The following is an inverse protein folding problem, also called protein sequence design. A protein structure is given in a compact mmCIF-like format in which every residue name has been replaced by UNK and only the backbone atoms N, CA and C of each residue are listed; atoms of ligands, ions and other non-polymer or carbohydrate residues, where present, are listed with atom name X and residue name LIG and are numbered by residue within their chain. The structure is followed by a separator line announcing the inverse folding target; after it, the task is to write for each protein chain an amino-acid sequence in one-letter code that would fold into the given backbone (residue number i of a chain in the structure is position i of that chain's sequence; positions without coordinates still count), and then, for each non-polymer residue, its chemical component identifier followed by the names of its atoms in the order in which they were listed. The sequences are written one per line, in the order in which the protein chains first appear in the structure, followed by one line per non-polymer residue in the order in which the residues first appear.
data_IF_562973191019
#
_entry.id   IF_562973191019
#
_cell.length_a   1.000
_cell.length_b   1.000
_cell.length_c   1.000
_cell.angle_alpha   90.00
_cell.angle_beta   90.00
_cell.angle_gamma   90.00
#
_symmetry.space_group_name_H-M   'P 1'
#
loop_
_entity.id
_entity.type
_entity.pdbx_description
1 polymer ?
#
# COMPACT_ATOMS: atom_id res chain seq x y z
N UNK A 1 3.57 13.56 -32.92
CA UNK A 1 4.43 12.00 -33.10
C UNK A 1 3.55 11.00 -34.06
N UNK A 2 3.92 10.98 -35.38
CA UNK A 2 2.97 9.95 -36.32
C UNK A 2 3.68 8.64 -35.74
N UNK A 3 2.22 7.68 -34.95
CA UNK A 3 2.84 6.44 -34.45
C UNK A 3 2.90 5.76 -35.31
N UNK A 4 3.17 5.49 -36.55
CA UNK A 4 2.53 4.75 -37.64
C UNK A 4 4.41 4.40 -38.37
N UNK A 5 4.98 5.48 -38.43
CA UNK A 5 6.31 5.36 -38.96
C UNK A 5 7.81 4.89 -38.45
N UNK A 6 7.56 5.02 -36.72
CA UNK A 6 8.83 4.90 -36.38
C UNK A 6 8.61 3.35 -35.23
N UNK A 7 7.94 2.60 -35.76
CA UNK A 7 7.33 1.49 -34.31
C UNK A 7 9.34 0.45 -35.28
N UNK A 8 9.29 0.14 -35.89
CA UNK A 8 10.54 -0.59 -36.58
C UNK A 8 12.06 -0.13 -36.11
N UNK A 9 11.92 1.30 -35.24
CA UNK A 9 13.20 2.15 -35.21
C UNK A 9 13.22 1.53 -33.65
N UNK A 10 11.72 1.50 -32.79
CA UNK A 10 11.76 1.66 -31.74
C UNK A 10 11.99 0.38 -30.91
N UNK A 11 11.21 -0.44 -31.49
CA UNK A 11 10.70 -1.84 -31.58
C UNK A 11 12.26 -2.83 -31.31
N UNK A 12 12.92 -3.07 -30.11
CA UNK A 12 14.00 -3.73 -30.37
C UNK A 12 15.20 -2.84 -29.70
N UNK A 13 15.05 -1.58 -28.95
CA UNK A 13 15.66 -0.64 -28.16
C UNK A 13 15.31 -1.54 -26.51
N UNK A 14 16.34 -1.28 -25.72
CA UNK A 14 15.82 -1.73 -23.96
C UNK A 14 15.05 -0.61 -23.59
N UNK A 15 14.18 -0.61 -22.70
CA UNK A 15 13.10 -0.13 -21.96
C UNK A 15 14.10 1.09 -21.19
N UNK A 16 13.62 2.17 -21.44
CA UNK A 16 14.00 3.15 -21.14
C UNK A 16 13.53 4.16 -20.34
N UNK A 17 13.83 5.56 -20.23
CA UNK A 17 13.00 6.41 -19.53
C UNK A 17 11.54 6.93 -20.60
N UNK A 18 11.65 6.84 -21.60
CA UNK A 18 10.69 6.96 -22.48
C UNK A 18 10.19 5.62 -23.06
N UNK A 19 10.47 4.66 -22.70
CA UNK A 19 9.87 3.47 -23.60
C UNK A 19 9.66 2.48 -22.73
N UNK A 20 8.94 1.69 -22.22
CA UNK A 20 8.23 0.23 -21.80
C UNK A 20 7.25 -0.44 -22.34
N UNK A 21 7.77 -1.61 -22.45
CA UNK A 21 7.17 -2.71 -22.65
C UNK A 21 6.47 -3.48 -21.44
N UNK A 22 5.69 -4.56 -22.45
CA UNK A 22 4.77 -5.42 -20.94
C UNK A 22 4.21 -6.92 -21.89
N UNK A 23 4.74 -7.96 -21.72
CA UNK A 23 3.96 -9.09 -22.28
C UNK A 23 2.42 -9.18 -22.57
N UNK A 24 1.64 -8.47 -21.25
CA UNK A 24 0.83 -8.44 -20.95
C UNK A 24 -0.13 -6.80 -20.57
N UNK A 25 -1.12 -6.64 -20.55
CA UNK A 25 -2.04 -6.08 -20.47
C UNK A 25 -2.06 -5.82 -18.82
N UNK A 26 -1.74 -4.62 -17.85
CA UNK A 26 -0.95 -4.58 -16.62
C UNK A 26 -2.27 -4.21 -16.13
N UNK A 27 -2.92 -4.27 -14.41
CA UNK A 27 -4.24 -3.93 -14.16
C UNK A 27 -4.57 -1.77 -14.69
N UNK A 28 -5.21 -1.86 -14.22
CA UNK A 28 -5.43 -0.09 -14.84
C UNK A 28 -5.08 0.83 -13.40
N UNK A 29 -5.02 0.21 -12.28
CA UNK A 29 -3.95 1.02 -11.02
C UNK A 29 -2.44 0.78 -12.32
N UNK A 30 -2.09 -0.04 -12.26
CA UNK A 30 -0.66 -0.27 -12.57
C UNK A 30 -0.20 0.76 -13.93
N UNK A 31 -1.44 0.19 -14.71
CA UNK A 31 -0.86 1.28 -15.84
C UNK A 31 -1.20 3.18 -16.06
N UNK A 32 -2.05 2.97 -14.77
CA UNK A 32 -2.00 4.96 -14.71
C UNK A 32 -0.93 5.29 -13.77
N UNK A 33 -0.33 4.36 -13.05
CA UNK A 33 1.24 4.91 -12.43
C UNK A 33 2.19 5.07 -13.34
N UNK A 34 2.11 3.62 -14.03
CA UNK A 34 3.14 4.09 -15.40
C UNK A 34 2.47 5.41 -16.44
N UNK A 35 1.49 5.66 -16.86
CA UNK A 35 1.32 6.86 -17.51
C UNK A 35 1.29 7.90 -16.83
N UNK A 36 1.17 7.85 -15.56
CA UNK A 36 1.50 9.31 -14.61
C UNK A 36 2.69 9.67 -14.74
N UNK A 37 3.48 8.59 -14.65
CA UNK A 37 5.35 9.09 -14.37
C UNK A 37 5.81 8.98 -15.67
N UNK A 38 5.33 8.53 -16.92
CA UNK A 38 5.67 9.75 -18.39
C UNK A 38 5.00 9.99 -18.00
N UNK A 39 3.99 11.04 -18.54
CA UNK A 39 3.40 12.53 -18.43
C UNK A 39 4.56 13.52 -17.03
N UNK A 40 4.57 12.83 -16.01
CA UNK A 40 5.37 13.90 -15.48
C UNK A 40 7.12 13.71 -15.13
N UNK A 41 7.36 13.62 -16.26
CA UNK A 41 8.91 12.98 -16.82
C UNK A 41 9.21 14.10 -18.56
N UNK A 42 9.28 12.96 -18.77
CA UNK A 42 9.96 13.14 -20.45
C UNK A 42 8.26 12.88 -21.22
N UNK A 43 7.39 11.94 -21.03
CA UNK A 43 6.33 11.82 -22.00
C UNK A 43 7.34 10.33 -22.13
N UNK A 44 6.35 9.49 -22.91
CA UNK A 44 6.97 8.59 -23.52
C UNK A 44 5.89 7.02 -24.01
N UNK A 45 6.62 5.78 -24.52
CA UNK A 45 5.64 4.54 -25.04
C UNK A 45 5.39 3.77 -24.12
N UNK A 46 4.16 3.35 -23.82
CA UNK A 46 4.16 1.82 -23.41
C UNK A 46 3.67 0.85 -24.73
N UNK A 47 4.19 -0.08 -24.76
CA UNK A 47 4.09 -0.99 -25.77
C UNK A 47 3.69 -2.49 -25.31
N UNK A 48 2.69 -2.86 -25.70
CA UNK A 48 1.74 -4.28 -24.75
C UNK A 48 2.10 -5.81 -25.78
N UNK A 49 2.21 -6.61 -25.80
CA UNK A 49 2.19 -7.55 -26.73
C UNK A 49 4.22 -7.85 -26.81
N UNK A 50 4.75 -7.37 -26.21
CA UNK A 50 6.57 -8.08 -25.92
C UNK A 50 6.89 -7.76 -24.68
N UNK A 51 7.82 -9.05 -24.63
CA UNK A 51 8.38 -9.11 -23.37
C UNK A 51 9.70 -8.83 -23.39
N UNK A 52 10.69 -8.14 -22.28
CA UNK A 52 11.79 -8.35 -22.44
C UNK A 52 12.57 -8.89 -21.31
N UNK A 53 13.01 -9.59 -21.21
CA UNK A 53 13.76 -10.39 -20.09
C UNK A 53 15.09 -10.93 -20.59
N UNK A 54 15.60 -10.23 -20.10
CA UNK A 54 17.40 -10.66 -19.39
C UNK A 54 18.46 -10.57 -20.87
N UNK A 55 18.17 -8.77 -21.27
CA UNK A 55 18.34 -8.31 -22.33
C UNK A 55 17.76 -8.82 -23.54
N UNK A 56 17.16 -9.44 -24.01
CA UNK A 56 16.35 -10.26 -24.72
C UNK A 56 14.93 -9.38 -24.92
N UNK A 57 14.42 -9.28 -26.39
CA UNK A 57 13.15 -8.09 -26.61
C UNK A 57 12.45 -9.38 -27.59
N UNK A 58 11.36 -9.69 -27.12
CA UNK A 58 10.37 -10.82 -27.60
C UNK A 58 9.14 -10.40 -28.24
N UNK A 59 9.03 -10.06 -29.14
CA UNK A 59 7.38 -9.31 -29.12
C UNK A 59 6.31 -11.23 -29.56
N UNK A 60 6.08 -11.30 -28.41
CA UNK A 60 4.56 -11.93 -27.93
C UNK A 60 3.60 -12.13 -28.55
N UNK A 61 3.02 -10.55 -28.96
CA UNK A 61 1.65 -10.41 -29.54
C UNK A 61 0.68 -10.55 -28.81
N UNK A 62 -0.72 -9.76 -28.70
CA UNK A 62 -1.96 -9.85 -28.31
C UNK A 62 -2.94 -10.70 -28.87
N UNK A 63 -3.60 -11.59 -28.22
CA UNK A 63 -5.00 -12.25 -28.77
C UNK A 63 -5.92 -11.08 -29.36
N UNK A 64 -6.69 -11.71 -30.40
CA UNK A 64 -7.65 -10.74 -31.20
C UNK A 64 -9.06 -10.60 -29.77
N UNK A 65 -9.26 -11.09 -28.92
CA UNK A 65 -9.81 -11.08 -27.72
C UNK A 65 -9.27 -10.19 -27.15
N UNK A 66 -8.86 -9.36 -26.81
CA UNK A 66 -7.74 -8.78 -26.01
C UNK A 66 -7.89 -7.54 -25.99
N UNK A 67 -9.09 -6.91 -24.98
CA UNK A 67 -9.29 -5.39 -25.05
C UNK A 67 -8.93 -4.58 -24.44
N UNK A 68 -7.33 -3.88 -24.43
CA UNK A 68 -6.78 -2.94 -24.47
C UNK A 68 -7.74 -1.84 -23.49
N UNK A 69 -8.43 -1.52 -24.61
CA UNK A 69 -8.90 0.06 -24.22
C UNK A 69 -9.77 0.70 -22.79
N UNK A 70 -10.31 -0.25 -22.64
CA UNK A 70 -11.17 -0.21 -21.25
C UNK A 70 -10.13 -0.19 -20.45
N UNK A 71 -9.59 -1.19 -20.49
CA UNK A 71 -8.62 -0.84 -18.99
C UNK A 71 -7.60 0.49 -19.21
N UNK A 72 -7.51 0.81 -20.71
CA UNK A 72 -6.74 2.12 -20.33
C UNK A 72 -7.60 3.11 -20.17
N UNK A 73 -8.74 3.56 -20.76
CA UNK A 73 -9.41 3.96 -20.08
C UNK A 73 -9.91 4.67 -18.17
N UNK A 74 -10.01 3.56 -17.90
CA UNK A 74 -10.44 3.34 -16.37
C UNK A 74 -8.66 3.52 -15.98
N UNK A 75 -7.83 3.26 -16.34
CA UNK A 75 -6.26 3.80 -15.92
C UNK A 75 -6.34 5.62 -15.76
N UNK A 76 -6.48 6.14 -17.05
CA UNK A 76 -6.78 7.55 -17.36
C UNK A 76 -7.83 8.36 -16.57
N UNK A 77 -9.07 7.57 -16.08
CA UNK A 77 -10.05 8.31 -15.38
C UNK A 77 -9.34 7.57 -13.64
N UNK A 78 -7.95 7.19 -13.12
CA UNK A 78 -7.96 7.51 -12.19
C UNK A 78 -6.35 8.58 -12.16
N UNK A 79 -6.69 9.50 -13.28
CA UNK A 79 -5.43 10.48 -13.21
C UNK A 79 -6.37 11.62 -12.86
N UNK A 80 -5.63 12.79 -12.12
CA UNK A 80 -5.98 14.20 -11.93
C UNK A 80 -4.42 15.02 -12.34
N UNK A 81 -4.60 15.80 -12.83
CA UNK A 81 -5.43 16.05 -14.24
C UNK A 81 -5.10 14.57 -14.92
N UNK A 82 -6.29 14.70 -16.31
CA UNK A 82 -5.97 13.52 -17.43
C UNK A 82 -4.94 14.03 -18.37
N UNK A 83 -3.94 13.15 -18.20
CA UNK A 83 -2.81 13.70 -19.10
C UNK A 83 -3.09 13.55 -20.68
N UNK A 84 -2.87 14.15 -21.86
CA UNK A 84 -2.95 13.75 -23.17
C UNK A 84 -1.60 12.44 -23.47
N UNK A 85 -3.23 11.21 -24.04
CA UNK A 85 -2.75 9.81 -23.95
C UNK A 85 -3.18 9.88 -25.22
N UNK A 86 -2.71 9.19 -26.07
CA UNK A 86 -2.87 8.48 -27.52
C UNK A 86 -2.62 7.21 -27.19
N UNK A 87 -3.53 6.04 -27.93
CA UNK A 87 -3.64 4.54 -27.87
C UNK A 87 -4.02 4.14 -29.18
N UNK A 88 -3.45 2.70 -29.63
CA UNK A 88 -3.81 1.99 -30.90
C UNK A 88 -3.80 0.57 -30.49
N UNK A 89 -4.38 -0.10 -31.08
CA UNK A 89 -3.79 -1.22 -31.90
C UNK A 89 -2.65 -0.88 -32.88
N UNK A 90 -1.69 -1.85 -33.28
CA UNK A 90 -1.33 -1.91 -34.26
C UNK A 90 -0.37 -3.08 -34.42
N UNK A 91 -0.30 -3.92 -36.00
CA UNK A 91 0.10 -4.84 -36.52
C UNK A 91 1.46 -4.89 -36.80
N UNK A 92 2.57 -5.59 -36.28
CA UNK A 92 3.90 -5.82 -36.53
C UNK A 92 4.80 -6.92 -36.56
N UNK A 93 5.14 -7.05 -37.86
CA UNK A 93 5.55 -8.63 -37.78
C UNK A 93 4.74 -9.57 -38.12
N UNK A 94 2.90 -9.23 -38.23
CA UNK A 94 2.19 -10.29 -37.99
C UNK A 94 1.84 -10.78 -36.72
N UNK A 95 2.42 -9.67 -35.66
CA UNK A 95 2.11 -9.44 -34.71
C UNK A 95 0.58 -8.26 -33.97
N UNK A 96 0.00 -8.20 -32.95
CA UNK A 96 -1.03 -7.64 -32.95
C UNK A 96 -0.40 -6.60 -31.78
N UNK A 97 -0.10 -5.59 -31.76
CA UNK A 97 0.13 -4.84 -29.87
C UNK A 97 -0.68 -3.75 -30.13
N UNK A 98 -0.56 -3.30 -28.82
CA UNK A 98 -1.04 -2.30 -28.53
C UNK A 98 -0.38 -1.02 -27.88
N UNK A 99 -0.26 -0.45 -28.37
CA UNK A 99 0.41 0.86 -27.99
C UNK A 99 -0.19 2.01 -27.24
N UNK A 100 0.28 2.70 -26.12
CA UNK A 100 0.05 4.07 -25.39
C UNK A 100 1.24 5.44 -25.70
N UNK A 101 1.18 5.92 -26.42
CA UNK A 101 1.44 6.82 -26.34
C UNK A 101 1.38 8.45 -25.41
N UNK A 102 2.40 9.09 -24.50
CA UNK A 102 1.93 9.55 -23.29
C UNK A 102 2.76 10.89 -23.72
N UNK A 103 1.98 12.04 -23.45
CA UNK A 103 3.07 13.25 -23.68
C UNK A 103 3.14 14.04 -22.23
N UNK A 104 4.40 14.15 -22.45
CA UNK A 104 4.86 15.28 -21.42
C UNK A 104 3.76 16.10 -20.60
N UNK A 105 3.30 16.50 -19.70
CA UNK A 105 2.36 17.17 -19.00
C UNK A 105 3.00 18.24 -18.58
N UNK A 106 2.38 19.82 -18.73
CA UNK A 106 2.87 20.98 -17.86
C UNK A 106 2.58 20.80 -16.37
N UNK A 107 1.78 20.18 -15.56
CA UNK A 107 1.74 20.01 -14.68
C UNK A 107 1.38 18.82 -13.95
N UNK A 108 1.54 18.48 -12.68
CA UNK A 108 1.58 17.25 -11.68
C UNK A 108 0.68 16.26 -12.10
N UNK A 109 0.87 15.78 -12.48
CA UNK A 109 -0.24 14.43 -13.20
C UNK A 109 0.04 13.94 -11.64
N UNK A 110 -1.08 13.26 -10.48
CA UNK A 110 -1.53 12.62 -9.82
C UNK A 110 -2.76 11.38 -9.53
N UNK A 111 -2.39 10.79 -8.94
CA UNK A 111 -3.13 9.61 -8.40
C UNK A 111 -3.67 9.81 -7.28
N UNK A 112 -4.69 9.48 -6.47
CA UNK A 112 -4.90 10.08 -4.88
C UNK A 112 -4.12 10.58 -4.57
N UNK A 113 -3.64 12.17 -4.86
CA UNK A 113 -2.98 13.11 -4.64
C UNK A 113 -1.79 12.66 -4.57
N UNK A 114 -0.94 11.30 -4.89
CA UNK A 114 0.44 10.62 -5.15
C UNK A 114 0.90 11.16 -6.85
N UNK A 115 1.79 11.43 -6.96
CA UNK A 115 3.16 11.96 -7.65
C UNK A 115 4.14 10.87 -7.82
N UNK A 116 4.02 10.54 -9.30
CA UNK A 116 5.67 9.43 -9.95
C UNK A 116 5.53 9.74 -10.72
N UNK A 117 6.91 9.81 -10.76
CA UNK A 117 7.53 10.05 -12.27
C UNK A 117 8.58 8.66 -12.51
N UNK A 118 9.36 9.02 -13.73
CA UNK A 118 9.82 8.23 -14.33
C UNK A 118 11.45 8.11 -14.43
N UNK A 119 12.66 7.21 -13.06
CA UNK A 119 13.89 7.37 -13.59
C UNK A 119 14.09 6.10 -14.02
N UNK A 120 15.10 6.08 -15.52
CA UNK A 120 15.38 5.31 -16.19
C UNK A 120 14.37 4.15 -16.54
N UNK A 121 14.38 2.77 -16.03
CA UNK A 121 12.96 1.93 -15.92
C UNK A 121 11.97 1.71 -15.36
N UNK A 122 12.41 2.63 -13.71
CA UNK A 122 11.88 2.02 -12.73
C UNK A 122 10.49 3.61 -12.72
N UNK A 123 9.59 3.26 -11.76
CA UNK A 123 8.74 4.41 -11.36
C UNK A 123 8.96 4.55 -10.18
N UNK A 124 9.46 5.86 -9.78
CA UNK A 124 9.64 6.45 -8.50
C UNK A 124 7.92 6.94 -7.76
N UNK A 125 7.77 7.34 -7.11
CA UNK A 125 6.72 7.77 -6.14
C UNK A 125 7.59 9.57 -5.63
N UNK A 126 7.27 10.38 -6.43
CA UNK A 126 7.37 11.47 -6.25
C UNK A 126 7.04 12.44 -5.19
N UNK A 127 6.90 12.44 -4.24
CA UNK A 127 6.92 12.78 -2.84
C UNK A 127 7.51 14.31 -2.82
N UNK A 128 6.64 15.13 -3.04
CA UNK A 128 7.88 16.69 -2.68
C UNK A 128 7.69 15.97 -1.09
N UNK A 129 8.31 15.30 -0.30
CA UNK A 129 9.22 15.70 1.22
C UNK A 129 8.38 17.04 1.26
N UNK A 130 7.26 17.61 2.13
CA UNK A 130 7.03 18.88 2.67
C UNK A 130 8.34 18.49 4.02
N UNK A 131 9.66 19.00 3.11
CA UNK A 131 10.40 18.64 4.69
C UNK A 131 10.30 19.48 5.39
N UNK A 132 9.38 19.63 6.51
CA UNK A 132 9.08 19.43 7.81
C UNK A 132 10.45 19.94 8.65
N UNK A 133 11.35 20.81 8.15
CA UNK A 133 12.62 21.15 9.18
C UNK A 133 12.07 21.90 10.12
N UNK A 134 11.56 21.25 11.14
CA UNK A 134 10.98 22.04 12.31
C UNK A 134 12.41 22.00 13.18
N UNK A 135 13.25 23.58 13.15
CA UNK A 135 14.28 23.12 14.37
C UNK A 135 13.99 22.84 15.29
N UNK A 136 13.34 22.12 15.92
CA UNK A 136 12.83 21.36 17.46
C UNK A 136 12.23 20.34 17.41
N UNK A 137 12.78 19.31 16.23
CA UNK A 137 11.73 18.28 16.17
C UNK A 137 12.24 16.73 17.39
N UNK A 138 11.11 16.46 18.00
CA UNK A 138 11.98 15.23 19.17
C UNK A 138 12.62 14.93 18.03
N UNK A 139 13.63 14.32 19.25
CA UNK A 139 14.47 13.01 18.46
C UNK A 139 14.12 11.84 17.92
N UNK A 140 13.07 11.35 19.04
CA UNK A 140 11.96 9.72 18.66
C UNK A 140 11.08 9.89 17.41
N UNK A 141 11.09 11.07 17.16
CA UNK A 141 10.02 11.43 15.41
C UNK A 141 10.84 11.05 14.60
N UNK A 142 12.27 12.40 14.73
CA UNK A 142 13.14 11.97 13.97
C UNK A 142 13.52 11.01 13.62
N UNK A 143 14.07 9.69 14.42
CA UNK A 143 14.58 8.68 14.51
C UNK A 143 13.50 7.48 13.62
N UNK A 144 12.42 7.63 14.06
CA UNK A 144 11.17 7.01 13.52
C UNK A 144 10.89 7.26 11.73
N UNK A 145 11.22 9.05 11.82
CA UNK A 145 11.14 9.13 10.06
C UNK A 145 11.97 9.10 9.18
N UNK A 146 13.40 8.80 10.15
CA UNK A 146 14.23 8.39 9.04
C UNK A 146 14.01 6.54 8.97
N UNK A 147 13.31 5.49 9.84
CA UNK A 147 13.59 4.76 9.65
C UNK A 147 12.22 4.33 8.71
N UNK A 148 11.60 5.18 8.97
CA UNK A 148 10.76 4.93 7.66
C UNK A 148 10.83 5.36 6.34
N UNK A 149 11.72 6.13 6.14
CA UNK A 149 12.29 6.31 4.67
C UNK A 149 13.09 5.03 4.70
N UNK A 150 14.03 4.12 5.36
CA UNK A 150 14.97 3.58 4.81
C UNK A 150 14.65 1.79 4.77
N UNK A 151 13.04 1.69 5.46
CA UNK A 151 12.10 0.30 5.20
C UNK A 151 11.09 0.86 4.02
N UNK A 152 11.19 2.13 2.95
CA UNK A 152 10.31 2.35 1.90
C UNK A 152 11.13 1.69 0.90
N UNK A 153 12.81 0.98 1.18
CA UNK A 153 13.48 0.39 0.05
C UNK A 153 12.81 -1.17 -0.12
N UNK A 154 12.76 -1.09 -1.59
CA UNK A 154 11.88 -2.92 -1.75
C UNK A 154 10.92 -3.18 -0.61
N UNK A 155 9.99 -2.25 -0.62
CA UNK A 155 8.43 -2.85 -0.52
C UNK A 155 7.40 -2.78 -1.02
N UNK A 156 6.59 -3.71 -0.64
CA UNK A 156 4.88 -3.94 -0.79
C UNK A 156 4.27 -2.07 -1.59
N UNK A 157 3.73 -2.59 -1.89
CA UNK A 157 2.37 -1.39 -2.05
C UNK A 157 1.66 -1.57 -1.14
N UNK A 158 1.37 -2.46 -0.31
CA UNK A 158 0.78 -2.62 0.81
C UNK A 158 1.75 -1.36 2.07
N UNK A 159 2.54 -2.05 2.07
CA UNK A 159 3.93 -1.49 2.74
C UNK A 159 4.14 -0.06 2.66
N UNK A 160 4.30 0.18 1.50
CA UNK A 160 4.36 1.62 1.18
C UNK A 160 3.48 2.53 1.77
N UNK A 161 2.17 2.29 1.06
CA UNK A 161 0.58 2.96 2.09
C UNK A 161 0.96 3.00 3.90
N UNK A 162 1.16 1.68 3.73
CA UNK A 162 1.27 1.86 5.55
C UNK A 162 2.68 2.77 6.32
N UNK A 163 3.41 3.16 5.47
CA UNK A 163 5.01 3.73 5.79
C UNK A 163 4.01 5.28 5.27
N UNK A 164 3.48 5.39 4.55
CA UNK A 164 2.90 7.11 3.68
C UNK A 164 2.06 8.09 4.91
N UNK A 165 1.26 6.65 5.87
CA UNK A 165 -0.01 6.96 6.55
C UNK A 165 0.90 7.03 8.06
N UNK A 166 1.89 6.50 8.57
CA UNK A 166 2.60 6.75 9.62
C UNK A 166 3.43 7.79 9.47
N UNK A 167 3.76 7.90 8.51
CA UNK A 167 5.20 9.35 8.47
C UNK A 167 3.99 10.43 8.41
N UNK A 168 2.55 10.34 7.54
CA UNK A 168 1.74 11.58 8.34
C UNK A 168 1.05 11.63 9.55
N UNK A 169 1.14 10.55 10.27
CA UNK A 169 0.75 10.37 11.73
C UNK A 169 2.08 11.39 12.51
N UNK A 170 3.05 10.83 11.94
CA UNK A 170 4.03 11.43 13.02
C UNK A 170 4.36 12.94 12.51
N UNK A 171 4.42 13.71 11.19
CA UNK A 171 4.72 15.04 11.12
C UNK A 171 2.94 15.32 12.15
N UNK A 172 2.24 15.26 12.02
CA UNK A 172 0.95 15.53 12.69
C UNK A 172 1.06 15.63 14.22
N UNK A 173 1.93 14.73 14.90
CA UNK A 173 2.12 14.58 16.62
C UNK A 173 3.14 15.05 16.88
N UNK A 174 4.03 15.46 15.76
CA UNK A 174 5.01 16.77 16.35
C UNK A 174 4.23 18.18 15.72
N UNK A 175 3.87 18.03 15.37
CA UNK A 175 2.70 19.91 14.91
C UNK A 175 1.60 19.93 16.28
N UNK A 176 1.20 18.98 16.91
CA UNK A 176 0.31 19.24 17.87
C UNK A 176 1.18 19.02 19.34
N UNK A 177 2.36 18.88 19.07
CA UNK A 177 3.30 18.47 20.28
C UNK A 177 3.47 19.18 21.41
N UNK A 178 2.35 20.49 21.66
CA UNK A 178 2.24 21.81 22.66
C UNK A 178 0.93 20.73 23.33
N UNK A 179 0.25 20.22 22.60
CA UNK A 179 -1.06 19.87 23.67
C UNK A 179 -1.13 18.34 23.82
N UNK A 180 -0.25 17.43 23.35
CA UNK A 180 0.11 15.86 23.30
C UNK A 180 1.01 16.15 24.74
N UNK A 181 1.80 16.68 24.47
CA UNK A 181 3.21 16.32 25.47
C UNK A 181 3.24 17.95 26.24
N UNK A 182 2.89 18.54 26.48
CA UNK A 182 2.88 19.85 27.32
C UNK A 182 4.02 20.13 28.34
N UNK A 183 4.17 18.76 29.00
CA UNK A 183 5.41 19.05 30.01
C UNK A 183 6.60 17.80 29.72
N UNK A 184 6.30 16.72 29.39
CA UNK A 184 7.00 15.81 29.38
C UNK A 184 6.17 14.81 28.19
N UNK A 185 7.51 14.13 27.33
CA UNK A 185 6.59 13.36 26.32
C UNK A 185 6.43 11.69 27.30
N UNK A 186 7.32 11.47 28.12
CA UNK A 186 6.92 10.25 28.97
C UNK A 186 5.75 10.71 30.16
N UNK A 187 5.24 11.40 30.10
CA UNK A 187 3.74 11.68 30.81
C UNK A 187 2.73 11.89 30.06
N UNK A 188 1.72 10.95 30.63
CA UNK A 188 0.15 11.36 29.57
C UNK A 188 0.28 12.61 30.06
N UNK A 189 -0.97 13.49 28.85
CA UNK A 189 -1.26 14.70 28.92
C UNK A 189 -2.67 15.07 29.99
N UNK A 190 -2.26 15.65 30.63
CA UNK A 190 -3.76 16.17 31.68
C UNK A 190 -5.04 17.02 30.61
N UNK A 191 -4.55 17.22 29.42
CA UNK A 191 -5.17 18.24 28.51
C UNK A 191 -6.17 17.62 27.31
N UNK A 192 -7.96 17.95 27.98
CA UNK A 192 -8.86 16.92 27.42
C UNK A 192 -9.04 16.61 25.81
N UNK A 193 -8.34 18.18 25.24
CA UNK A 193 -8.41 17.93 23.83
C UNK A 193 -6.85 16.67 23.61
N UNK A 194 -5.71 17.08 24.00
CA UNK A 194 -4.61 15.97 24.27
C UNK A 194 -4.74 14.72 24.26
N UNK A 195 -5.79 14.32 25.25
CA UNK A 195 -6.13 12.94 25.76
C UNK A 195 -7.14 12.53 24.19
N UNK A 196 -8.05 13.38 23.66
CA UNK A 196 -8.84 12.78 22.86
C UNK A 196 -8.33 12.61 21.29
N UNK A 197 -6.81 13.74 21.15
CA UNK A 197 -6.30 13.81 20.02
C UNK A 197 -5.18 12.14 20.30
N UNK A 198 -4.79 11.87 21.39
CA UNK A 198 -3.84 10.59 21.83
C UNK A 198 -4.45 9.27 21.19
N UNK A 199 -6.06 9.62 21.53
CA UNK A 199 -6.50 8.27 21.22
C UNK A 199 -7.13 7.93 19.96
N UNK A 200 -6.91 8.98 19.14
CA UNK A 200 -7.31 9.50 17.40
C UNK A 200 -6.19 9.17 16.97
N UNK A 201 -4.81 9.64 17.38
CA UNK A 201 -3.25 8.61 16.58
C UNK A 201 -3.10 7.49 16.56
N UNK A 202 -3.31 7.00 17.78
CA UNK A 202 -3.33 5.71 18.43
C UNK A 202 -4.37 4.96 17.45
N UNK A 203 -5.59 5.34 17.73
CA UNK A 203 -5.97 4.42 16.88
C UNK A 203 -6.00 4.54 15.30
N UNK A 204 -5.65 5.68 14.97
CA UNK A 204 -5.46 5.94 13.44
C UNK A 204 -4.31 5.10 12.68
N UNK A 205 -2.88 4.66 13.89
CA UNK A 205 -2.09 3.67 13.31
C UNK A 205 -2.68 2.23 13.85
N UNK A 206 -3.41 1.87 14.37
CA UNK A 206 -3.34 0.49 15.19
C UNK A 206 -4.26 0.26 13.57
N UNK A 207 -5.62 0.53 13.33
CA UNK A 207 -6.11 0.70 12.05
C UNK A 207 -5.54 0.49 10.68
N UNK A 208 -4.54 1.00 10.71
CA UNK A 208 -3.92 1.14 9.66
C UNK A 208 -2.72 -0.18 9.46
N UNK A 209 -2.85 -0.88 10.38
CA UNK A 209 -1.55 -2.04 10.43
C UNK A 209 -2.84 -3.33 9.90
N UNK A 210 -4.20 -3.34 10.53
CA UNK A 210 -4.87 -4.13 10.22
C UNK A 210 -5.27 -3.62 8.79
N UNK A 211 -5.18 -2.38 7.93
CA UNK A 211 -5.30 -2.38 6.45
C UNK A 211 -4.19 -2.71 6.00
N UNK A 212 -2.80 -2.56 6.34
CA UNK A 212 -1.92 -3.30 5.94
C UNK A 212 -1.89 -4.85 5.82
N UNK A 213 -2.65 -5.55 6.86
CA UNK A 213 -2.41 -7.06 6.55
C UNK A 213 -3.43 -7.22 5.36
N UNK A 214 -4.30 -6.60 5.58
CA UNK A 214 -5.28 -6.29 4.20
C UNK A 214 -4.82 -6.58 3.06
N UNK A 215 -4.13 -5.30 2.70
CA UNK A 215 -3.85 -4.98 1.70
C UNK A 215 -2.40 -6.53 1.15
N UNK A 216 -1.75 -6.49 1.97
CA UNK A 216 -0.87 -7.45 1.87
C UNK A 216 -1.89 -8.91 1.19
N UNK A 217 -2.28 -9.80 2.01
CA UNK A 217 -3.25 -10.40 1.30
C UNK A 217 -3.53 -10.25 0.27
N UNK A 218 -4.22 -9.18 -0.55
CA UNK A 218 -4.70 -9.05 -1.58
C UNK A 218 -3.95 -9.11 -2.64
N UNK A 219 -2.37 -8.34 -2.35
CA UNK A 219 -0.95 -8.19 -3.21
C UNK A 219 -0.85 -9.86 -3.25
N UNK A 220 -0.81 -10.82 -2.36
CA UNK A 220 -0.63 -12.44 -2.52
C UNK A 220 -1.63 -12.99 -3.00
N UNK A 221 -2.84 -12.53 -3.08
CA UNK A 221 -3.64 -13.43 -4.02
C UNK A 221 -3.73 -12.76 -5.59
N UNK A 222 -3.56 -11.53 -5.82
CA UNK A 222 -3.00 -11.43 -7.11
C UNK A 222 -1.44 -11.88 -7.75
N UNK A 223 -0.72 -12.10 -7.03
CA UNK A 223 0.78 -12.71 -7.18
C UNK A 223 0.55 -14.07 -7.34
N UNK A 224 -0.77 -14.82 -6.75
CA UNK A 224 -0.87 -16.35 -6.36
C UNK A 224 -2.20 -16.65 -6.92
N UNK A 225 -2.75 -16.60 -7.53
CA UNK A 225 -4.47 -16.39 -7.94
C UNK A 225 -4.63 -18.64 -7.10
N UNK A 226 -3.87 -19.24 -7.26
CA UNK A 226 -4.30 -20.24 -6.85
C UNK A 226 -4.00 -21.08 -5.38
N UNK A 227 -3.51 -19.48 -4.46
CA UNK A 227 -3.97 -19.51 -3.34
C UNK A 227 -5.64 -19.22 -2.54
N UNK A 228 -6.15 -18.62 -3.84
CA UNK A 228 -7.54 -19.06 -3.17
C UNK A 228 -8.43 -20.04 -3.36
N UNK A 229 -7.94 -21.12 -3.93
CA UNK A 229 -8.74 -22.05 -4.10
C UNK A 229 -8.82 -22.70 -2.41
N UNK A 230 -10.08 -23.22 -2.43
CA UNK A 230 -10.72 -23.53 -1.01
C UNK A 230 -11.87 -24.03 -1.32
N UNK A 231 -12.60 -24.53 -0.42
CA UNK A 231 -13.69 -25.43 -0.38
C UNK A 231 -15.01 -24.43 -0.28
N UNK A 232 -14.78 -23.27 -0.34
CA UNK A 232 -15.70 -22.59 0.30
C UNK A 232 -16.05 -22.21 -0.93
N UNK A 233 -18.18 -22.06 -0.96
CA UNK A 233 -18.58 -22.08 -2.40
C UNK A 233 -18.95 -20.16 -2.29
N UNK A 234 -19.25 -20.33 -3.21
CA UNK A 234 -19.23 -18.70 -4.31
C UNK A 234 -20.90 -18.62 -4.66
N UNK A 235 -21.02 -17.97 -4.99
CA UNK A 235 -22.71 -17.23 -5.28
C UNK A 235 -22.58 -17.05 -6.54
N UNK A 236 -22.85 -17.58 -7.75
CA UNK A 236 -23.30 -16.99 -9.02
C UNK A 236 -23.18 -15.59 -8.92
N UNK A 237 -24.07 -15.11 -8.09
CA UNK A 237 -24.06 -13.57 -8.06
C UNK A 237 -22.93 -12.88 -7.44
N UNK A 238 -22.47 -13.39 -6.24
CA UNK A 238 -20.85 -12.92 -6.23
C UNK A 238 -20.31 -13.16 -6.86
N UNK A 239 -20.09 -13.75 -8.11
CA UNK A 239 -19.17 -13.87 -9.18
C UNK A 239 -20.07 -12.28 -10.27
N UNK A 240 -20.66 -12.61 -10.66
CA UNK A 240 -21.51 -11.82 -11.50
C UNK A 240 -21.30 -10.28 -10.93
N UNK A 241 -21.69 -9.99 -9.48
CA UNK A 241 -21.32 -8.34 -9.20
C UNK A 241 -19.66 -8.49 -9.27
N UNK A 242 -18.86 -8.89 -9.39
CA UNK A 242 -17.36 -8.68 -10.20
C UNK A 242 -17.57 -8.54 -11.67
N UNK A 243 -17.12 -6.99 -12.32
CA UNK A 243 -16.66 -6.69 -13.45
C UNK A 243 -15.62 -7.84 -14.25
N UNK A 244 -14.70 -8.21 -13.14
CA UNK A 244 -13.32 -9.21 -13.62
C UNK A 244 -12.72 -9.96 -12.45
N UNK A 245 -12.33 -10.95 -13.07
CA UNK A 245 -11.19 -11.24 -11.75
C UNK A 245 -10.68 -11.20 -10.89
N UNK A 246 -9.72 -9.40 -10.61
CA UNK A 246 -9.12 -9.16 -10.05
C UNK A 246 -10.08 -8.46 -8.98
N UNK A 247 -10.90 -8.06 -9.31
CA UNK A 247 -12.79 -7.32 -8.91
C UNK A 247 -12.86 -8.30 -7.71
N UNK A 248 -12.97 -9.83 -8.17
CA UNK A 248 -13.27 -11.04 -7.51
C UNK A 248 -12.66 -11.62 -6.22
N UNK A 249 -11.27 -11.46 -7.02
CA UNK A 249 -10.16 -11.79 -6.34
C UNK A 249 -10.07 -10.25 -4.42
N UNK A 250 -10.33 -9.33 -5.23
CA UNK A 250 -10.75 -8.18 -4.31
C UNK A 250 -11.50 -8.59 -3.16
N UNK A 251 -13.15 -8.66 -4.15
CA UNK A 251 -14.17 -9.29 -3.30
C UNK A 251 -13.69 -10.32 -1.92
N UNK A 252 -12.88 -11.40 -2.54
CA UNK A 252 -13.26 -12.27 -1.29
C UNK A 252 -11.74 -11.81 -0.71
N UNK A 253 -10.69 -11.04 -0.84
CA UNK A 253 -9.84 -10.43 0.35
C UNK A 253 -10.34 -9.85 1.27
N UNK A 254 -11.21 -8.80 0.84
CA UNK A 254 -11.98 -7.97 1.60
C UNK A 254 -13.24 -8.84 2.22
N UNK A 255 -13.64 -10.05 1.88
CA UNK A 255 -14.07 -11.10 2.51
C UNK A 255 -14.25 -11.83 3.93
N UNK A 256 -12.71 -12.10 3.43
CA UNK A 256 -11.77 -13.07 4.68
C UNK A 256 -11.37 -12.01 5.51
N UNK A 257 -11.15 -10.76 5.33
CA UNK A 257 -10.51 -9.81 6.03
C UNK A 257 -11.49 -9.30 7.18
N UNK A 258 -12.87 -9.02 6.96
CA UNK A 258 -13.87 -8.74 7.77
C UNK A 258 -13.82 -9.36 8.79
N UNK A 259 -13.54 -11.05 8.90
CA UNK A 259 -13.19 -11.57 9.87
C UNK A 259 -12.18 -11.34 10.70
N UNK A 260 -11.10 -10.74 10.56
CA UNK A 260 -10.05 -9.78 11.32
C UNK A 260 -10.55 -8.85 12.45
N UNK A 261 -11.81 -8.16 11.81
CA UNK A 261 -12.70 -6.65 12.92
C UNK A 261 -12.82 -7.65 13.54
N UNK A 262 -13.77 -8.70 13.68
CA UNK A 262 -14.33 -9.60 14.89
C UNK A 262 -13.81 -10.57 15.65
N UNK A 263 -12.43 -10.70 15.22
CA UNK A 263 -11.50 -11.51 15.60
C UNK A 263 -10.67 -11.50 16.78
N UNK A 264 -9.29 -12.00 16.72
CA UNK A 264 -7.99 -11.89 17.42
C UNK A 264 -6.73 -11.69 16.04
N UNK A 265 -6.19 -11.31 16.26
CA UNK A 265 -5.06 -11.37 15.95
C UNK A 265 -4.49 -12.74 15.76
N UNK A 266 -4.25 -13.68 16.45
CA UNK A 266 -4.31 -14.91 16.49
C UNK A 266 -5.06 -15.76 15.82
N UNK A 267 -6.52 -15.43 15.92
CA UNK A 267 -7.77 -15.80 15.11
C UNK A 267 -7.55 -15.53 13.54
N UNK A 268 -7.18 -14.23 13.31
CA UNK A 268 -7.09 -13.79 11.73
C UNK A 268 -5.51 -14.50 11.31
N UNK A 269 -4.20 -14.45 12.26
CA UNK A 269 -3.24 -15.40 11.49
C UNK A 269 -3.41 -16.99 11.23
N UNK A 270 -4.51 -18.15 12.03
CA UNK A 270 -4.66 -18.72 12.31
C UNK A 270 -5.92 -19.30 10.98
N UNK A 271 -6.53 -18.14 10.67
CA UNK A 271 -7.60 -18.21 9.48
C UNK A 271 -7.13 -17.94 8.21
N UNK A 272 -5.81 -17.65 7.99
CA UNK A 272 -4.99 -16.76 6.95
C UNK A 272 -3.88 -17.79 6.85
N UNK A 273 -4.36 -18.99 6.06
CA UNK A 273 -2.52 -19.76 6.17
C UNK A 273 -1.81 -19.05 5.13
N UNK A 274 -1.79 -17.81 4.40
CA UNK A 274 -0.64 -17.20 3.43
C UNK A 274 -0.37 -16.23 4.40
N UNK A 275 -0.94 -15.81 5.71
CA UNK A 275 0.31 -15.08 7.07
C UNK A 275 0.69 -16.02 7.60
N UNK A 276 0.02 -17.17 8.15
CA UNK A 276 0.97 -18.40 8.93
C UNK A 276 1.79 -19.07 8.54
N UNK A 277 1.68 -19.03 7.24
CA UNK A 277 2.95 -19.75 6.35
C UNK A 277 4.16 -19.29 6.41
N UNK A 278 3.95 -17.58 6.69
CA UNK A 278 4.96 -16.80 6.76
C UNK A 278 5.88 -17.11 8.28
N UNK A 279 5.91 -17.90 8.91
CA UNK A 279 5.96 -18.09 10.62
C UNK A 279 7.25 -17.09 10.88
N UNK A 280 6.89 -15.78 10.41
CA UNK A 280 7.55 -14.39 11.13
C UNK A 280 7.07 -14.00 12.81
N UNK A 281 6.19 -14.72 12.84
CA UNK A 281 5.47 -13.86 14.47
C UNK A 281 5.58 -14.90 15.40
N UNK A 282 6.34 -15.02 16.48
CA UNK A 282 6.14 -15.71 17.44
C UNK A 282 5.13 -15.55 18.44
N UNK A 283 4.73 -16.29 19.32
CA UNK A 283 3.76 -16.13 20.28
C UNK A 283 3.48 -14.79 21.31
N UNK A 284 4.95 -14.34 21.77
CA UNK A 284 5.08 -13.23 22.31
C UNK A 284 4.43 -11.79 21.13
N UNK A 285 5.09 -11.74 20.21
CA UNK A 285 4.90 -11.05 18.85
C UNK A 285 3.27 -10.97 19.00
N UNK A 286 2.33 -11.93 18.35
CA UNK A 286 1.49 -12.44 18.94
C UNK A 286 0.80 -11.53 19.32
N UNK A 287 0.84 -11.65 20.57
CA UNK A 287 0.23 -11.02 22.08
C UNK A 287 0.28 -10.25 22.56
N UNK A 288 2.02 -9.26 22.06
CA UNK A 288 1.60 -7.95 21.72
C UNK A 288 1.08 -7.12 20.57
N UNK A 289 0.85 -8.08 19.80
CA UNK A 289 0.12 -7.18 18.92
C UNK A 289 -1.56 -7.10 19.56
N UNK A 290 -1.66 -7.92 19.68
CA UNK A 290 -3.10 -8.37 20.37
C UNK A 290 -3.46 -7.31 21.42
N UNK A 291 -2.15 -6.98 22.52
CA UNK A 291 -2.60 -5.79 23.46
C UNK A 291 -2.47 -4.52 23.11
N UNK A 292 -2.22 -4.29 21.71
CA UNK A 292 -2.14 -2.81 21.21
C UNK A 292 -3.72 -2.61 20.55
N UNK A 293 -4.06 -3.52 19.93
CA UNK A 293 -5.52 -3.81 19.40
C UNK A 293 -6.33 -3.73 20.17
N UNK A 294 -6.58 -4.17 21.51
CA UNK A 294 -7.30 -4.47 22.85
C UNK A 294 -7.02 -2.67 23.36
N UNK A 295 -5.78 -1.97 23.25
CA UNK A 295 -6.14 -0.44 23.28
C UNK A 295 -6.69 0.40 22.51
N UNK A 296 -6.63 -0.33 21.24
CA UNK A 296 -7.15 0.76 19.96
C UNK A 296 -8.48 0.49 20.16
N UNK A 297 -9.26 -0.80 21.17
CA UNK A 297 -10.59 -1.21 21.07
C UNK A 297 -11.45 -0.62 22.35
N UNK A 298 -10.51 -0.11 23.40
CA UNK A 298 -10.73 0.49 24.57
C UNK A 298 -10.77 1.98 24.17
N UNK A 299 -9.93 2.32 22.84
CA UNK A 299 -10.22 3.69 22.36
C UNK A 299 -11.33 4.30 21.51
N UNK A 300 -11.32 3.15 20.74
CA UNK A 300 -13.02 3.54 20.10
C UNK A 300 -14.02 3.42 20.18
N UNK A 301 -13.63 2.52 21.11
CA UNK A 301 -15.78 2.03 21.46
C UNK A 301 -16.10 2.09 23.21
N UNK A 302 -15.06 2.90 23.80
CA UNK A 302 -14.76 2.99 25.15
C UNK A 302 -14.26 4.24 25.77
N UNK A 303 -14.30 5.31 24.74
CA UNK A 303 -13.31 6.28 24.96
C UNK A 303 -12.34 6.15 26.30
N UNK A 304 -11.64 4.96 26.02
CA UNK A 304 -10.10 4.82 26.89
C UNK A 304 -10.39 4.51 28.26
N UNK A 305 -12.18 4.22 28.41
CA UNK A 305 -12.63 3.45 30.05
C UNK A 305 -12.27 2.20 29.90
N UNK A 306 -11.47 1.51 30.60
CA UNK A 306 -11.11 0.18 31.10
C UNK A 306 -12.18 -0.45 31.61
N UNK A 307 -12.36 -2.13 31.14
CA UNK A 307 -13.55 -2.65 31.14
C UNK A 307 -12.97 -4.58 31.34
N UNK A 308 -13.86 -5.21 31.87
CA UNK A 308 -13.41 -6.33 32.46
C UNK A 308 -12.68 -7.26 31.07
N UNK A 309 -13.15 -6.81 29.93
CA UNK A 309 -12.54 -7.69 28.73
C UNK A 309 -11.43 -7.30 28.59
N UNK A 310 -10.34 -5.89 28.43
CA UNK A 310 -9.23 -5.31 28.51
C UNK A 310 -8.23 -5.87 29.69
N UNK A 311 -8.96 -5.71 30.67
CA UNK A 311 -7.87 -6.34 31.97
C UNK A 311 -7.88 -7.91 31.35
N UNK A 312 -8.13 -9.05 30.64
CA UNK A 312 -7.83 -10.22 30.68
C UNK A 312 -6.48 -9.95 29.59
N UNK A 313 -6.01 -8.77 29.02
CA UNK A 313 -5.06 -9.05 28.47
C UNK A 313 -3.90 -7.81 29.17
N UNK A 314 -4.49 -7.24 29.94
CA UNK A 314 -3.33 -6.32 30.98
C UNK A 314 -4.07 -6.83 32.78
N UNK A 315 -3.69 -7.98 32.87
CA UNK A 315 -4.00 -8.35 34.38
C UNK A 315 -2.92 -7.66 35.44
N UNK A 316 -3.84 -6.80 36.59
CA UNK A 316 -2.92 -6.88 37.80
C UNK A 316 -2.80 -5.26 37.25
N UNK A 317 -2.79 -4.54 35.76
CA UNK A 317 -2.44 -2.97 35.74
C UNK A 317 -3.22 -2.10 35.84
N UNK A 318 -4.25 -1.97 35.87
CA UNK A 318 -5.33 -1.09 35.61
C UNK A 318 -6.79 -1.85 36.73
N UNK A 319 -7.19 -0.63 36.83
CA UNK A 319 -8.38 -0.60 37.96
C UNK A 319 -9.75 -0.72 36.72
N UNK A 320 -10.79 -1.82 37.05
CA UNK A 320 -11.78 -1.59 36.23
C UNK A 320 -13.07 0.05 36.24
N UNK A 321 -13.22 0.77 35.23
CA UNK A 321 -14.00 1.82 34.87
C UNK A 321 -12.77 2.84 35.12
N UNK A 322 -11.31 2.75 35.66
CA UNK A 322 -10.10 3.74 35.42
C UNK A 322 -9.80 4.11 33.67
N UNK A 323 -9.57 5.57 33.41
CA UNK A 323 -9.28 6.04 32.31
C UNK A 323 -7.91 5.47 31.84
N UNK A 324 -7.86 4.52 30.98
CA UNK A 324 -6.48 4.36 30.47
C UNK A 324 -5.92 5.48 29.57
N UNK A 325 -4.92 5.97 29.71
CA UNK A 325 -3.78 7.14 29.33
C UNK A 325 -2.33 6.99 28.58
N UNK A 326 -1.94 6.98 27.18
CA UNK A 326 -1.19 6.65 27.04
C UNK A 326 0.24 8.36 26.92
N UNK A 327 1.16 8.05 27.30
CA UNK A 327 2.07 9.03 27.08
C UNK A 327 2.65 9.13 25.48
N UNK A 328 2.89 10.44 25.10
CA UNK A 328 3.92 10.59 23.74
C UNK A 328 4.83 9.17 23.58
N UNK A 329 5.61 9.10 24.82
CA UNK A 329 6.58 8.05 24.31
C UNK A 329 6.21 6.54 24.24
N UNK A 330 5.26 6.51 25.08
CA UNK A 330 4.49 5.03 24.88
C UNK A 330 3.92 4.93 23.47
N UNK A 331 2.91 5.90 22.94
CA UNK A 331 1.93 6.42 21.45
C UNK A 331 3.73 5.53 20.51
N UNK A 332 4.75 6.27 21.01
CA UNK A 332 5.62 6.16 19.51
C UNK A 332 6.74 5.14 19.81
N UNK A 333 6.63 4.30 20.92
CA UNK A 333 7.42 3.38 20.78
C UNK A 333 6.25 1.91 20.64
N UNK A 334 4.95 2.09 20.56
CA UNK A 334 3.98 1.28 19.82
C UNK A 334 4.07 0.96 18.07
N UNK A 335 4.29 2.47 17.93
CA UNK A 335 4.76 2.79 16.39
C UNK A 335 5.40 2.18 16.04
N UNK A 336 6.82 2.45 16.61
CA UNK A 336 8.18 1.20 16.68
C UNK A 336 7.69 0.21 16.38
N UNK A 337 7.21 -0.60 17.36
CA UNK A 337 7.12 -1.88 17.37
C UNK A 337 6.10 -2.64 16.11
N UNK A 338 5.06 -1.41 15.60
CA UNK A 338 4.28 -1.85 14.96
C UNK A 338 4.99 -2.01 13.46
N UNK A 339 6.08 -0.62 13.26
CA UNK A 339 6.56 -0.94 11.72
C UNK A 339 7.90 -1.52 11.70
N UNK A 340 8.46 -2.17 12.93
CA UNK A 340 9.38 -3.11 12.63
C UNK A 340 8.45 -4.71 12.36
N UNK A 341 7.53 -4.75 12.90
CA UNK A 341 6.55 -6.36 12.65
C UNK A 341 6.10 -6.23 11.59
N UNK A 342 5.75 -4.93 10.48
CA UNK A 342 5.05 -4.73 9.28
C UNK A 342 6.39 -5.10 8.16
N UNK A 343 7.51 -4.61 8.32
CA UNK A 343 8.64 -4.80 7.87
C UNK A 343 9.22 -6.31 8.02
N UNK A 344 9.42 -7.01 8.80
CA UNK A 344 9.41 -8.46 9.04
C UNK A 344 8.78 -8.85 8.30
N UNK A 345 7.08 -9.10 8.44
CA UNK A 345 6.04 -9.74 7.21
C UNK A 345 6.40 -9.31 6.11
N UNK A 346 6.70 -7.82 5.59
CA UNK A 346 6.21 -7.64 4.22
C UNK A 346 7.96 -7.96 3.15
N UNK A 347 9.00 -8.11 4.28
CA UNK A 347 10.26 -8.90 3.17
C UNK A 347 10.10 -10.26 3.19
N UNK A 348 9.55 -11.01 4.20
CA UNK A 348 9.11 -12.51 4.18
C UNK A 348 8.56 -13.08 3.11
N UNK A 349 6.67 -11.81 3.18
CA UNK A 349 5.74 -12.05 2.23
C UNK A 349 6.34 -11.83 0.60
N UNK A 350 7.71 -10.46 0.60
CA UNK A 350 7.99 -10.57 -0.58
C UNK A 350 9.27 -12.09 -1.27
N UNK A 351 9.47 -12.38 -0.27
CA UNK A 351 10.44 -13.33 -0.81
C UNK A 351 9.72 -14.89 -0.57
N UNK A 352 8.85 -14.77 -0.21
CA UNK A 352 7.95 -16.27 -0.37
C UNK A 352 6.90 -16.27 -1.42
N UNK A 353 6.20 -15.60 -1.59
CA UNK A 353 5.04 -14.77 -2.47
C UNK A 353 5.75 -14.58 -3.70
N UNK A 354 7.05 -13.78 -3.68
CA UNK A 354 7.36 -13.08 -5.05
C UNK A 354 7.25 -11.98 -5.61
N UNK A 355 6.56 -11.34 -4.86
CA UNK A 355 5.99 -10.05 -4.76
C UNK A 355 6.40 -8.60 -5.47
N UNK A 356 5.81 -8.07 -6.40
CA UNK A 356 6.41 -6.98 -7.15
C UNK A 356 6.69 -5.45 -5.97
N UNK A 357 7.99 -5.22 -5.85
CA UNK A 357 8.47 -3.91 -4.87
C UNK A 357 8.06 -2.91 -5.68
N UNK A 358 8.15 -1.96 -4.97
CA UNK A 358 8.16 -0.21 -5.18
C UNK A 358 9.22 0.06 -5.51
#
# INVERSE_FOLDING_TARGET
MNISTDLSSIIGKPANESLEYKAVLPPARSLAQMIAAFANSKGGMIILGVNEANGEIKITGLSEDFHANGVTHKAIDLLTPKPNVNYKYLSHKDKRLYIIVVEKSSVNITIENKIYIRQGTKIILNNPEIKHSKVNRLPSISKLSDDLLSFRLSSTGAKSKFLDHYSGVLNITDDVGNILYPSSVSTPTTNQEGKILMRILFSSCADNFEIYLTDLLYEIYLANPSSLKSNQQVTIKEVLDCSDMQEFVLFWAKKKLSKLQRGSVKGFIADNSQIKDLDVLDTIQQDNIEKILQIRHLYAHRNGIVDEKFLQFYPGQYNINEEHQLSAEDLLNHFSYLIDIVDKIDKTAILKYHLATL
#
